data_IF_255938151678
#
_entry.id   IF_255938151678
#
_cell.length_a   1.000
_cell.length_b   1.000
_cell.length_c   1.000
_cell.angle_alpha   90.00
_cell.angle_beta   90.00
_cell.angle_gamma   90.00
#
_symmetry.space_group_name_H-M   'P 1'
#
loop_
_entity.id
_entity.type
_entity.pdbx_description
1 polymer ?
#
# COMPACT_ATOMS: atom_id res chain seq x y z
N UNK A 1 77.78 -17.07 39.34
CA UNK A 1 76.34 -16.78 38.92
C UNK A 1 76.69 -16.14 37.39
N UNK A 2 75.52 -17.16 36.94
CA UNK A 2 75.40 -16.97 35.27
C UNK A 2 74.76 -15.58 35.42
N UNK A 3 74.91 -15.02 33.81
CA UNK A 3 74.53 -13.74 32.95
C UNK A 3 72.90 -14.11 33.06
N UNK A 4 72.44 -12.75 33.85
CA UNK A 4 70.58 -12.95 33.57
C UNK A 4 69.93 -13.38 32.25
N UNK A 5 69.56 -13.65 32.47
CA UNK A 5 68.61 -14.52 31.11
C UNK A 5 68.16 -13.07 29.64
N UNK A 6 68.11 -13.12 28.74
CA UNK A 6 67.37 -11.89 27.93
C UNK A 6 65.61 -11.89 28.23
N UNK A 7 65.40 -10.36 28.23
CA UNK A 7 63.95 -10.31 28.30
C UNK A 7 62.96 -11.26 27.28
N UNK A 8 62.24 -11.81 27.95
CA UNK A 8 60.79 -12.73 27.27
C UNK A 8 59.96 -11.25 25.90
N UNK A 9 60.41 -11.74 24.97
CA UNK A 9 59.80 -11.11 23.87
C UNK A 9 58.36 -10.42 24.31
N UNK A 10 57.30 -9.15 24.16
CA UNK A 10 56.37 -8.61 23.80
C UNK A 10 55.53 -9.87 23.46
N UNK A 11 54.64 -10.02 23.92
CA UNK A 11 53.29 -10.62 23.12
C UNK A 11 52.76 -9.79 22.26
N UNK A 12 52.31 -10.69 21.19
CA UNK A 12 51.68 -9.94 20.15
C UNK A 12 50.47 -9.25 20.23
N UNK A 13 50.14 -8.11 19.81
CA UNK A 13 48.80 -7.49 20.08
C UNK A 13 47.44 -8.64 19.65
N UNK A 14 46.67 -8.25 20.50
CA UNK A 14 44.98 -9.25 19.93
C UNK A 14 44.62 -8.43 18.80
N UNK A 15 43.93 -9.82 17.95
CA UNK A 15 43.36 -9.55 16.64
C UNK A 15 42.22 -8.77 17.11
N UNK A 16 41.76 -7.75 15.91
CA UNK A 16 40.65 -6.96 16.00
C UNK A 16 39.36 -7.64 16.36
N UNK A 17 38.41 -7.42 16.87
CA UNK A 17 37.11 -8.49 17.02
C UNK A 17 36.49 -7.94 15.50
N UNK A 18 35.68 -9.10 15.89
CA UNK A 18 34.63 -9.60 14.63
C UNK A 18 33.71 -7.91 14.34
N UNK A 19 33.35 -7.94 12.92
CA UNK A 19 31.96 -7.05 12.66
C UNK A 19 31.19 -7.64 13.36
N UNK A 20 30.38 -6.62 13.87
CA UNK A 20 28.96 -7.17 14.35
C UNK A 20 27.97 -7.36 13.11
N UNK A 21 26.98 -7.92 13.29
CA UNK A 21 25.84 -8.91 12.31
C UNK A 21 25.32 -7.57 11.89
N UNK A 22 25.22 -7.82 10.64
CA UNK A 22 23.72 -6.91 9.95
C UNK A 22 22.29 -6.70 10.71
N UNK A 23 22.13 -5.81 11.13
CA UNK A 23 21.04 -5.42 11.56
C UNK A 23 19.46 -6.11 10.84
N UNK A 24 18.72 -6.52 11.61
CA UNK A 24 17.60 -6.94 10.81
C UNK A 24 16.77 -6.25 10.03
N UNK A 25 15.62 -6.32 9.27
CA UNK A 25 14.99 -6.13 8.44
C UNK A 25 14.01 -5.77 8.83
N UNK A 26 13.80 -4.09 8.54
CA UNK A 26 12.54 -3.62 9.66
C UNK A 26 11.53 -4.25 8.95
N UNK A 27 10.05 -3.71 9.95
CA UNK A 27 9.17 -4.21 9.68
C UNK A 27 8.47 -4.04 8.24
N UNK A 28 7.57 -4.80 7.82
CA UNK A 28 6.58 -4.21 6.52
C UNK A 28 5.92 -2.95 7.24
N UNK A 29 5.62 -1.93 6.50
CA UNK A 29 4.33 -1.20 7.06
C UNK A 29 3.29 -1.21 7.11
N UNK A 30 2.30 -1.03 8.08
CA UNK A 30 1.47 -1.21 8.04
C UNK A 30 0.33 -0.70 6.65
N UNK A 31 -1.12 -1.32 6.51
CA UNK A 31 -1.38 -0.79 4.94
C UNK A 31 -1.39 1.01 4.73
N UNK A 32 -0.71 1.20 4.12
CA UNK A 32 -0.51 2.80 3.57
C UNK A 32 0.36 3.62 3.83
N UNK A 33 1.51 2.91 4.64
CA UNK A 33 2.64 3.67 5.66
C UNK A 33 3.70 2.73 4.86
N UNK A 34 4.65 3.61 4.70
CA UNK A 34 6.06 3.26 4.61
C UNK A 34 6.35 2.23 5.87
N UNK A 35 7.27 1.26 5.36
CA UNK A 35 8.18 0.08 6.44
C UNK A 35 8.72 0.64 7.29
N UNK A 36 9.04 0.41 8.33
CA UNK A 36 10.08 0.88 9.15
C UNK A 36 11.59 0.83 9.30
N UNK A 37 12.32 1.64 9.65
CA UNK A 37 13.90 1.41 9.05
C UNK A 37 14.40 0.40 10.28
N UNK A 38 14.79 -0.60 10.18
CA UNK A 38 15.89 -1.49 10.37
C UNK A 38 16.14 -1.12 11.90
N UNK A 39 16.52 -1.82 12.49
CA UNK A 39 17.27 -1.50 14.02
C UNK A 39 19.08 -1.43 13.23
N UNK A 40 19.28 -0.78 14.13
CA UNK A 40 21.09 -1.00 14.01
C UNK A 40 21.74 -2.37 14.58
N UNK A 41 22.65 -2.67 13.64
CA UNK A 41 23.15 -3.77 13.63
C UNK A 41 23.88 -3.96 15.06
N UNK A 42 24.05 -5.10 15.63
CA UNK A 42 25.05 -5.04 17.02
C UNK A 42 26.14 -4.64 16.62
N UNK A 43 26.54 -4.03 18.09
CA UNK A 43 28.13 -3.86 18.33
C UNK A 43 29.07 -4.83 18.44
N UNK A 44 29.71 -5.30 17.44
CA UNK A 44 31.25 -6.29 17.09
C UNK A 44 31.76 -5.56 18.62
N UNK A 45 31.71 -7.45 18.90
CA UNK A 45 32.62 -8.18 20.06
C UNK A 45 34.05 -7.06 20.16
N UNK A 46 34.43 -7.07 21.48
CA UNK A 46 35.76 -6.81 21.82
C UNK A 46 36.97 -7.75 21.84
N UNK A 47 37.93 -7.18 20.59
CA UNK A 47 38.99 -8.21 20.45
C UNK A 47 39.45 -8.47 21.40
N UNK A 48 40.08 -9.70 21.53
CA UNK A 48 40.64 -10.66 22.81
C UNK A 48 42.13 -9.89 23.19
N UNK A 49 42.27 -10.07 24.07
CA UNK A 49 43.39 -9.69 25.10
C UNK A 49 44.57 -10.40 24.62
N UNK A 50 45.78 -9.52 23.98
CA UNK A 50 46.90 -10.23 23.41
C UNK A 50 47.48 -11.36 24.75
N UNK A 51 47.99 -12.66 23.79
CA UNK A 51 48.38 -13.85 24.73
C UNK A 51 50.15 -12.69 25.37
N UNK A 52 50.12 -13.41 26.47
CA UNK A 52 51.09 -12.95 27.74
C UNK A 52 52.51 -13.28 26.79
N UNK A 53 53.41 -12.63 26.68
CA UNK A 53 54.84 -13.11 25.71
C UNK A 53 55.44 -14.32 26.63
N UNK A 54 56.36 -14.88 26.32
CA UNK A 54 57.01 -16.18 26.81
C UNK A 54 58.06 -15.58 27.38
N UNK A 55 58.30 -16.59 28.61
CA UNK A 55 59.15 -16.19 30.09
C UNK A 55 60.43 -16.61 28.93
N UNK A 56 61.38 -15.93 29.38
CA UNK A 56 62.73 -15.81 28.90
C UNK A 56 63.26 -17.05 30.10
N UNK A 57 64.23 -17.93 29.84
CA UNK A 57 64.89 -18.97 30.33
C UNK A 57 65.25 -18.57 32.12
N UNK A 58 65.72 -17.47 32.23
CA UNK A 58 66.59 -16.49 33.26
C UNK A 58 66.06 -15.18 33.21
N UNK A 59 65.28 -14.62 32.57
CA UNK A 59 64.78 -13.73 32.55
C UNK A 59 63.34 -12.95 32.99
N UNK A 60 63.10 -11.99 33.16
CA UNK A 60 61.80 -11.43 33.85
C UNK A 60 60.29 -12.21 32.76
N UNK A 61 59.35 -12.15 32.74
CA UNK A 61 58.61 -12.87 32.64
C UNK A 61 58.06 -11.34 31.84
N UNK A 62 57.60 -12.02 30.39
CA UNK A 62 57.47 -11.34 29.16
C UNK A 62 56.15 -10.15 29.62
N UNK A 63 56.06 -9.22 28.69
CA UNK A 63 54.53 -8.23 28.98
C UNK A 63 53.70 -9.12 27.87
N UNK A 64 52.05 -9.13 28.67
CA UNK A 64 50.90 -9.27 28.06
C UNK A 64 50.52 -8.36 26.88
N UNK A 65 50.47 -9.05 26.08
CA UNK A 65 49.90 -8.42 24.90
C UNK A 65 48.91 -7.36 24.73
N UNK A 66 48.88 -6.67 24.49
CA UNK A 66 47.95 -5.59 24.21
C UNK A 66 46.03 -6.10 24.17
N UNK A 67 45.13 -5.30 24.11
CA UNK A 67 44.04 -6.17 24.20
C UNK A 67 43.59 -5.76 22.61
N UNK A 68 43.08 -6.24 22.29
CA UNK A 68 42.34 -6.02 20.79
C UNK A 68 41.78 -4.97 20.72
N UNK A 69 41.32 -4.48 19.07
CA UNK A 69 40.73 -3.22 19.10
C UNK A 69 39.31 -4.03 18.95
N UNK A 70 38.23 -3.24 19.73
CA UNK A 70 37.05 -3.38 19.64
C UNK A 70 36.46 -3.02 18.20
N UNK A 71 35.35 -4.62 17.92
CA UNK A 71 35.23 -4.50 16.82
C UNK A 71 34.12 -3.39 16.31
N UNK A 72 34.00 -3.58 15.10
CA UNK A 72 33.10 -2.23 14.33
C UNK A 72 31.37 -2.60 14.46
N UNK A 73 31.07 -1.27 14.61
CA UNK A 73 29.38 -1.43 15.06
C UNK A 73 29.16 -2.17 13.66
N UNK A 74 28.08 -3.19 14.19
CA UNK A 74 27.14 -3.58 12.41
C UNK A 74 26.91 -2.60 11.50
N UNK A 75 26.36 -2.68 10.34
CA UNK A 75 25.46 -1.67 9.49
C UNK A 75 24.06 -1.86 9.76
N UNK A 76 23.22 -0.64 9.61
CA UNK A 76 22.04 -0.54 9.63
C UNK A 76 21.39 -1.33 8.90
N UNK A 77 20.23 -1.91 9.42
CA UNK A 77 19.71 -2.87 8.84
C UNK A 77 18.82 -1.99 7.37
N UNK A 78 18.48 -2.64 6.30
CA UNK A 78 17.88 -2.17 5.44
C UNK A 78 16.47 -1.57 5.67
N UNK A 79 15.99 -0.03 5.10
CA UNK A 79 14.74 0.10 5.27
C UNK A 79 13.57 -0.91 4.86
N UNK A 80 12.59 -1.30 6.14
CA UNK A 80 11.73 -2.22 5.57
C UNK A 80 10.84 -1.78 4.15
N UNK A 81 10.15 -2.87 3.48
CA UNK A 81 9.28 -2.80 2.22
C UNK A 81 8.52 -1.53 2.78
N UNK A 82 7.97 -0.59 1.74
CA UNK A 82 6.77 -0.01 1.29
C UNK A 82 5.50 -0.91 1.88
N UNK A 83 4.88 -0.24 2.59
CA UNK A 83 3.54 -1.38 2.15
C UNK A 83 2.96 -0.89 1.41
N UNK A 84 2.05 -2.01 0.51
CA UNK A 84 1.20 -1.65 -0.45
C UNK A 84 -0.53 -1.04 0.05
N UNK A 85 -0.35 -0.15 -0.24
CA UNK A 85 -1.79 0.94 0.25
C UNK A 85 -2.67 0.04 -0.61
N UNK A 86 -3.68 -0.86 -0.18
CA UNK A 86 -4.51 -1.35 -0.53
C UNK A 86 -6.17 -0.84 -0.99
N UNK A 87 -5.86 0.83 -0.41
CA UNK A 87 -6.81 1.88 -0.89
C UNK A 87 -6.48 2.98 -2.23
N UNK A 88 -4.53 2.64 -2.10
CA UNK A 88 -4.18 3.12 -3.26
C UNK A 88 -5.29 2.69 -4.55
N UNK A 89 -5.68 3.85 -5.80
CA UNK A 89 -6.39 3.92 -6.77
C UNK A 89 -7.79 3.60 -6.08
N UNK A 90 -8.37 4.76 -5.38
CA UNK A 90 -10.07 4.41 -4.98
C UNK A 90 -10.44 5.81 -5.91
N UNK A 91 -12.02 6.02 -5.94
CA UNK A 91 -12.64 6.76 -6.28
C UNK A 91 -14.07 6.86 -5.97
N UNK A 92 -14.16 7.84 -5.30
CA UNK A 92 -15.87 8.45 -5.24
C UNK A 92 -16.13 9.44 -5.66
N UNK A 93 -17.20 9.25 -6.27
CA UNK A 93 -17.74 10.47 -7.36
C UNK A 93 -19.73 10.14 -6.76
N UNK A 94 -20.12 11.35 -6.95
CA UNK A 94 -21.45 12.12 -6.60
C UNK A 94 -22.11 12.75 -7.95
N UNK A 95 -23.50 12.76 -7.66
CA UNK A 95 -24.54 13.58 -8.65
C UNK A 95 -25.43 14.26 -6.93
N UNK A 96 -25.27 15.05 -6.80
CA UNK A 96 -25.74 15.78 -5.73
C UNK A 96 -26.93 16.83 -5.78
N UNK A 97 -26.74 17.25 -6.91
CA UNK A 97 -27.99 18.73 -7.21
C UNK A 97 -28.88 18.23 -7.73
N UNK A 98 -29.67 17.11 -7.67
CA UNK A 98 -31.06 16.90 -8.18
C UNK A 98 -31.39 17.10 -9.74
N UNK A 99 -30.14 16.27 -10.49
CA UNK A 99 -30.18 16.33 -12.09
C UNK A 99 -31.66 15.65 -12.71
N UNK A 100 -32.40 16.34 -13.30
CA UNK A 100 -32.94 14.80 -14.33
C UNK A 100 -32.42 14.65 -15.25
N UNK A 101 -32.09 13.05 -15.30
CA UNK A 101 -31.65 12.13 -16.32
C UNK A 101 -32.84 11.68 -17.19
N UNK A 102 -32.71 11.75 -18.06
CA UNK A 102 -33.92 11.70 -19.22
C UNK A 102 -33.22 9.98 -19.72
N UNK A 103 -33.89 8.76 -19.23
CA UNK A 103 -33.56 7.73 -19.81
C UNK A 103 -34.54 7.28 -21.23
N UNK A 104 -32.99 7.06 -22.18
CA UNK A 104 -33.24 6.65 -22.87
C UNK A 104 -33.55 4.43 -23.45
N UNK A 105 -34.04 4.36 -24.54
CA UNK A 105 -33.99 2.93 -25.04
C UNK A 105 -32.12 2.54 -25.18
N UNK A 106 -31.56 1.27 -24.20
CA UNK A 106 -30.84 2.00 -24.37
C UNK A 106 -30.22 1.64 -23.07
N UNK A 107 -29.83 2.76 -22.45
CA UNK A 107 -29.91 3.22 -21.36
C UNK A 107 -28.95 4.54 -21.35
N UNK A 108 -29.20 5.22 -19.89
CA UNK A 108 -28.51 6.55 -19.88
C UNK A 108 -27.28 6.89 -19.06
N UNK A 109 -26.13 7.33 -19.15
CA UNK A 109 -25.39 7.39 -18.44
C UNK A 109 -25.81 8.06 -17.19
N UNK A 110 -25.34 8.22 -16.25
CA UNK A 110 -25.57 9.15 -15.15
C UNK A 110 -24.23 10.18 -15.15
N UNK A 111 -24.30 11.65 -14.94
CA UNK A 111 -23.15 12.67 -14.47
C UNK A 111 -22.84 12.78 -13.25
N UNK A 112 -21.82 12.57 -12.87
CA UNK A 112 -21.00 12.28 -11.23
C UNK A 112 -20.15 13.68 -11.36
N UNK A 113 -20.60 14.86 -11.21
CA UNK A 113 -19.91 16.16 -11.00
C UNK A 113 -19.59 16.43 -10.05
N UNK A 114 -19.79 16.00 -8.89
CA UNK A 114 -19.72 16.89 -7.37
C UNK A 114 -18.68 15.63 -6.55
N UNK A 115 -18.24 16.31 -6.04
CA UNK A 115 -17.23 15.76 -4.52
C UNK A 115 -16.47 14.20 -4.85
N UNK A 116 -15.67 14.66 -6.57
CA UNK A 116 -14.99 13.48 -6.65
C UNK A 116 -13.24 13.82 -6.27
N UNK A 117 -13.35 12.13 -5.41
CA UNK A 117 -12.13 11.75 -5.32
C UNK A 117 -11.90 10.65 -6.02
N UNK A 118 -10.67 11.21 -6.66
CA UNK A 118 -10.00 10.45 -7.90
C UNK A 118 -8.57 10.32 -7.98
N UNK A 119 -7.99 9.37 -6.84
CA UNK A 119 -7.34 8.89 -6.62
C UNK A 119 -6.27 7.55 -7.77
N UNK A 120 -5.74 8.46 -8.23
CA UNK A 120 -5.30 7.84 -9.86
C UNK A 120 -6.60 7.74 -11.17
N UNK A 121 -7.64 7.80 -10.52
CA UNK A 121 -8.75 7.37 -11.41
C UNK A 121 -8.89 8.85 -12.17
N UNK A 122 -9.09 8.55 -13.97
CA UNK A 122 -9.73 9.89 -14.39
C UNK A 122 -11.07 10.20 -15.46
N UNK A 123 -11.45 10.72 -15.56
CA UNK A 123 -12.89 10.95 -15.90
C UNK A 123 -12.96 11.67 -17.20
N UNK A 124 -13.91 11.69 -17.76
CA UNK A 124 -14.42 12.19 -18.95
C UNK A 124 -15.36 13.48 -18.97
N UNK A 125 -14.51 14.92 -20.03
CA UNK A 125 -15.64 15.85 -19.18
C UNK A 125 -16.74 16.01 -19.07
N UNK A 126 -17.50 15.09 -19.47
CA UNK A 126 -19.13 14.80 -18.47
C UNK A 126 -19.21 13.92 -17.35
N UNK A 127 -18.02 13.95 -16.58
CA UNK A 127 -18.23 13.21 -15.88
C UNK A 127 -18.77 11.87 -15.52
N UNK A 128 -19.45 11.27 -16.75
CA UNK A 128 -20.01 10.12 -16.99
C UNK A 128 -19.11 8.62 -16.67
N UNK A 129 -18.03 8.50 -17.84
CA UNK A 129 -17.34 7.75 -17.42
C UNK A 129 -15.54 7.78 -16.31
N UNK A 130 -15.62 6.97 -15.69
CA UNK A 130 -14.37 6.56 -15.01
C UNK A 130 -13.43 6.37 -15.27
N UNK A 131 -11.59 5.98 -15.80
CA UNK A 131 -10.91 5.03 -16.59
C UNK A 131 -10.31 4.32 -15.38
N UNK A 132 -9.76 3.19 -15.15
CA UNK A 132 -9.23 2.05 -14.09
C UNK A 132 -7.89 2.91 -13.79
N UNK A 133 -6.82 3.28 -13.04
CA UNK A 133 -5.81 3.91 -13.18
C UNK A 133 -5.02 2.21 -13.39
N UNK A 134 -4.89 1.21 -12.59
CA UNK A 134 -4.06 0.16 -12.26
C UNK A 134 -4.92 -1.64 -12.25
N UNK A 135 -3.91 -2.53 -12.72
CA UNK A 135 -4.58 -3.63 -12.92
C UNK A 135 -5.14 -4.31 -11.64
N UNK A 136 -6.04 -4.90 -10.82
CA UNK A 136 -6.20 -5.30 -9.83
C UNK A 136 -7.65 -5.65 -9.76
N UNK A 137 -7.94 -6.45 -8.10
CA UNK A 137 -9.35 -6.65 -7.75
C UNK A 137 -10.00 -5.41 -7.24
N UNK A 138 -11.19 -5.03 -7.11
CA UNK A 138 -11.71 -4.09 -7.07
C UNK A 138 -13.62 -3.69 -6.23
N UNK A 139 -13.39 -3.35 -5.06
CA UNK A 139 -15.05 -3.53 -5.23
C UNK A 139 -15.80 -2.11 -5.83
N UNK A 140 -16.84 -2.23 -6.22
CA UNK A 140 -17.52 -1.49 -7.18
C UNK A 140 -18.73 -1.40 -6.47
N UNK A 141 -19.48 -0.13 -6.53
CA UNK A 141 -20.58 0.10 -5.31
C UNK A 141 -20.93 0.87 -5.69
N UNK A 142 -22.31 1.34 -5.82
CA UNK A 142 -23.41 2.15 -6.32
C UNK A 142 -24.34 2.60 -5.88
N UNK A 143 -24.78 4.13 -5.85
CA UNK A 143 -26.15 4.13 -5.33
C UNK A 143 -27.02 5.16 -5.81
N UNK A 144 -27.97 4.87 -6.62
CA UNK A 144 -28.46 6.12 -6.90
C UNK A 144 -30.13 6.13 -6.01
N UNK A 145 -30.34 7.59 -5.64
CA UNK A 145 -31.69 7.69 -5.45
C UNK A 145 -32.54 8.88 -6.29
N UNK A 146 -33.69 8.51 -6.18
CA UNK A 146 -34.88 9.36 -7.43
C UNK A 146 -35.72 10.24 -6.40
N UNK A 147 -36.59 10.97 -6.99
CA UNK A 147 -37.31 12.53 -6.31
C UNK A 147 -38.80 10.94 -6.15
N UNK A 148 -38.83 10.14 -7.08
CA UNK A 148 -40.01 9.08 -7.22
C UNK A 148 -39.70 8.15 -7.29
N UNK A 149 -41.11 7.17 -6.92
CA UNK A 149 -40.36 5.29 -7.24
C UNK A 149 -40.81 5.49 -8.73
N UNK A 150 -39.88 4.62 -9.21
CA UNK A 150 -39.68 4.46 -10.75
C UNK A 150 -39.40 2.45 -10.83
N UNK A 151 -39.98 2.34 -12.00
CA UNK A 151 -39.49 1.01 -12.34
C UNK A 151 -38.63 0.95 -13.20
N UNK A 152 -37.43 1.52 -12.78
CA UNK A 152 -35.98 1.44 -14.07
C UNK A 152 -35.23 0.86 -13.13
N UNK A 153 -34.12 0.00 -13.90
CA UNK A 153 -32.89 -0.52 -13.55
C UNK A 153 -31.94 0.23 -13.85
N UNK A 154 -31.04 -0.39 -12.86
CA UNK A 154 -29.43 0.40 -12.75
C UNK A 154 -28.23 -0.59 -13.13
N UNK A 155 -27.14 0.26 -13.63
CA UNK A 155 -25.93 -0.82 -13.46
C UNK A 155 -24.34 -0.25 -13.88
N UNK A 156 -23.48 -1.18 -13.68
CA UNK A 156 -22.33 -0.70 -13.98
C UNK A 156 -21.78 -0.99 -14.92
N UNK A 157 -21.38 0.04 -16.73
CA UNK A 157 -21.01 -0.91 -17.36
C UNK A 157 -19.11 -0.85 -17.11
N UNK A 158 -18.70 -1.68 -17.71
CA UNK A 158 -17.53 -1.92 -18.05
C UNK A 158 -16.81 -1.74 -19.35
N UNK A 159 -16.05 -0.90 -20.25
CA UNK A 159 -15.97 -1.33 -21.41
C UNK A 159 -17.23 -1.16 -22.01
N UNK A 160 -17.74 -0.48 -21.74
CA UNK A 160 -20.05 -0.41 -22.16
C UNK A 160 -20.72 -1.80 -21.94
N UNK A 161 -20.10 -2.61 -21.93
CA UNK A 161 -20.51 -3.94 -21.59
C UNK A 161 -21.13 -4.23 -19.91
N UNK A 162 -22.54 -4.46 -19.26
CA UNK A 162 -22.81 -4.55 -17.85
C UNK A 162 -21.67 -5.88 -17.28
N UNK A 163 -21.20 -4.87 -16.03
CA UNK A 163 -20.15 -5.58 -15.03
C UNK A 163 -20.73 -6.58 -14.67
N UNK A 164 -20.63 -7.59 -13.88
CA UNK A 164 -21.66 -8.51 -13.35
C UNK A 164 -21.69 -8.61 -11.77
N UNK A 165 -22.99 -8.94 -11.29
CA UNK A 165 -23.06 -8.91 -10.17
C UNK A 165 -23.45 -7.14 -9.94
N UNK A 166 -23.63 -5.94 -10.91
CA UNK A 166 -23.55 -4.79 -10.59
C UNK A 166 -25.13 -4.23 -11.31
N UNK A 167 -25.94 -5.30 -11.91
CA UNK A 167 -27.58 -4.88 -12.17
C UNK A 167 -28.27 -5.09 -10.83
N UNK A 168 -29.11 -4.26 -10.71
CA UNK A 168 -30.03 -3.81 -10.07
C UNK A 168 -31.43 -3.88 -11.27
N UNK A 169 -32.34 -5.03 -10.66
CA UNK A 169 -33.43 -4.48 -11.68
C UNK A 169 -34.82 -4.85 -10.69
N UNK A 170 -35.54 -3.72 -10.07
CA UNK A 170 -36.88 -3.78 -8.98
C UNK A 170 -37.70 -4.75 -9.85
N UNK A 171 -38.68 -5.38 -8.94
CA UNK A 171 -39.55 -6.35 -8.96
C UNK A 171 -40.69 -5.12 -9.19
N UNK A 172 -40.76 -4.19 -8.55
CA UNK A 172 -41.86 -3.10 -8.23
C UNK A 172 -41.22 -1.57 -8.33
N UNK A 173 -42.04 -0.55 -8.61
CA UNK A 173 -41.32 0.57 -8.54
C UNK A 173 -40.67 1.38 -7.06
N UNK A 174 -39.32 1.60 -6.90
CA UNK A 174 -38.56 1.74 -5.51
C UNK A 174 -37.84 3.34 -6.55
N UNK A 175 -37.63 3.83 -4.98
CA UNK A 175 -36.82 5.39 -5.21
C UNK A 175 -35.24 5.14 -4.95
N UNK A 176 -34.61 4.04 -4.66
CA UNK A 176 -32.98 3.39 -4.59
C UNK A 176 -32.82 2.36 -4.74
N UNK A 177 -32.17 2.45 -5.35
CA UNK A 177 -31.30 1.81 -6.26
C UNK A 177 -29.50 1.48 -5.94
N UNK A 178 -29.18 0.44 -5.84
CA UNK A 178 -27.77 -0.09 -5.10
C UNK A 178 -27.31 -1.37 -5.54
N UNK A 179 -26.27 -1.67 -5.43
CA UNK A 179 -25.87 -2.51 -5.90
C UNK A 179 -23.68 -2.68 -5.56
N UNK A 180 -23.71 -3.45 -4.97
CA UNK A 180 -22.15 -3.80 -4.80
C UNK A 180 -21.25 -4.85 -4.88
N UNK A 181 -20.19 -4.82 -6.15
CA UNK A 181 -19.87 -5.97 -6.66
C UNK A 181 -18.39 -6.38 -6.48
N UNK A 182 -17.93 -7.23 -6.58
CA UNK A 182 -16.04 -7.26 -6.95
C UNK A 182 -15.65 -7.71 -7.81
N UNK A 183 -14.38 -7.22 -8.33
CA UNK A 183 -14.67 -7.22 -10.01
C UNK A 183 -12.85 -7.12 -10.60
N UNK A 184 -12.31 -7.89 -11.20
CA UNK A 184 -10.92 -8.14 -11.18
C UNK A 184 -11.06 -6.96 -12.76
N UNK A 185 -10.20 -5.73 -12.08
CA UNK A 185 -10.46 -4.54 -13.64
C UNK A 185 -9.02 -4.86 -14.31
N UNK A 186 -8.45 -4.01 -15.11
CA UNK A 186 -7.42 -3.79 -15.66
C UNK A 186 -6.98 -2.49 -16.16
N UNK A 187 -5.96 -1.87 -15.71
CA UNK A 187 -5.62 -0.66 -16.28
C UNK A 187 -6.09 -0.03 -17.87
N UNK A 188 -6.82 1.07 -17.66
CA UNK A 188 -7.06 1.56 -18.86
C UNK A 188 -8.78 1.18 -19.05
N UNK A 189 -9.53 0.16 -18.44
CA UNK A 189 -11.14 -0.15 -18.55
C UNK A 189 -11.41 1.19 -17.86
N UNK A 190 -12.88 0.99 -18.42
CA UNK A 190 -14.16 2.40 -18.13
C UNK A 190 -15.10 1.93 -17.56
N UNK A 191 -15.37 2.63 -16.24
CA UNK A 191 -16.58 2.22 -15.69
C UNK A 191 -17.90 3.35 -15.68
N UNK A 192 -19.07 2.96 -15.86
CA UNK A 192 -20.11 3.95 -16.23
C UNK A 192 -21.69 3.59 -15.58
N UNK A 193 -21.79 4.57 -14.54
CA UNK A 193 -22.95 4.29 -14.07
C UNK A 193 -23.99 4.42 -15.03
N UNK A 194 -24.82 3.29 -15.12
CA UNK A 194 -26.26 3.94 -16.19
C UNK A 194 -27.84 3.41 -15.43
N UNK A 195 -28.65 4.11 -15.73
CA UNK A 195 -30.10 3.77 -16.21
C UNK A 195 -30.45 3.32 -17.18
N UNK A 196 -31.48 2.24 -17.32
CA UNK A 196 -31.76 1.58 -18.31
C UNK A 196 -33.41 0.90 -18.14
N UNK A 197 -33.59 0.31 -19.09
CA UNK A 197 -35.34 -0.23 -18.96
C UNK A 197 -36.14 0.64 -18.68
N UNK A 198 -36.81 1.67 -18.76
CA UNK A 198 -37.61 2.78 -19.09
C UNK A 198 -37.01 3.77 -19.43
N UNK A 199 -38.11 4.23 -20.58
CA UNK A 199 -37.93 5.19 -21.36
C UNK A 199 -39.00 6.52 -20.40
N UNK A 200 -38.24 7.99 -19.61
CA UNK A 200 -38.77 8.60 -19.08
C UNK A 200 -38.06 9.62 -18.82
N UNK A 201 -38.18 10.28 -17.69
CA UNK A 201 -37.39 11.28 -16.93
C UNK A 201 -37.12 10.33 -15.23
N UNK A 202 -35.86 10.53 -15.26
CA UNK A 202 -35.36 9.60 -13.50
C UNK A 202 -35.08 11.21 -13.32
N UNK A 203 -35.84 11.79 -12.02
CA UNK A 203 -35.00 12.93 -11.27
C UNK A 203 -34.34 13.01 -9.83
N UNK A 204 -32.97 12.91 -9.68
CA UNK A 204 -32.22 12.09 -8.68
C UNK A 204 -32.17 13.42 -7.45
N UNK A 205 -32.49 12.98 -6.27
CA UNK A 205 -32.45 13.43 -4.85
C UNK A 205 -31.34 14.53 -4.76
N UNK A 206 -31.71 15.56 -4.43
CA UNK A 206 -30.57 16.67 -3.74
C UNK A 206 -29.95 16.27 -2.81
N UNK A 207 -28.46 16.54 -2.75
CA UNK A 207 -27.81 16.38 -1.98
C UNK A 207 -27.40 14.40 -1.81
N UNK A 208 -27.85 13.69 -2.43
CA UNK A 208 -27.48 12.57 -2.63
C UNK A 208 -28.17 11.81 -3.55
N UNK A 209 -28.05 12.01 -4.68
CA UNK A 209 -29.16 11.59 -5.91
C UNK A 209 -28.11 10.34 -6.84
N UNK A 210 -27.21 10.22 -6.90
CA UNK A 210 -26.43 9.46 -7.18
C UNK A 210 -24.81 9.24 -7.02
N UNK A 211 -24.16 8.24 -6.14
CA UNK A 211 -22.93 7.79 -6.00
C UNK A 211 -22.12 6.28 -6.70
N UNK A 212 -21.10 6.63 -7.34
CA UNK A 212 -19.67 5.77 -7.34
C UNK A 212 -18.96 5.50 -6.89
N UNK A 213 -18.71 4.37 -5.54
CA UNK A 213 -17.54 4.62 -5.44
C UNK A 213 -16.66 2.99 -5.73
N UNK A 214 -15.37 3.05 -6.18
CA UNK A 214 -14.70 2.27 -6.60
C UNK A 214 -13.46 1.91 -5.50
N UNK A 215 -13.05 1.26 -4.92
CA UNK A 215 -11.85 0.73 -4.26
C UNK A 215 -10.85 -0.18 -4.40
N UNK A 216 -9.61 -0.03 -4.98
CA UNK A 216 -8.70 -0.91 -4.91
C UNK A 216 -8.44 -1.89 -3.72
N UNK A 217 -8.67 -2.97 -4.34
CA UNK A 217 -8.62 -4.16 -3.13
C UNK A 217 -7.01 -4.83 -3.03
N UNK A 218 -6.35 -5.22 -3.92
CA UNK A 218 -5.33 -5.81 -4.35
C UNK A 218 -4.91 -5.42 -5.90
#
# INVERSE_FOLDING_TARGET
>A
TGPTGPTGATGAAGTAGATGPTGPTGATGAAGTAGATGPTGATGATGATGATGPTGAAGPTGATGAAGATGATGATGPTGATGTSVTANSMNATNSTGDTITVILGGTAVPLPDFQVLDGFTTTAQNTTFTVPATGTYMVSYRVSTTAALLLSTRVLRNGTPLGGSTFTPALSVSSFAATTFAALTAGDTLTLQLFGLVGAAVLQSGNGATLTVIRLV
#
